data_IF_319435601010
#
_entry.id   IF_319435601010
#
_cell.length_a   1.000
_cell.length_b   1.000
_cell.length_c   1.000
_cell.angle_alpha   90.00
_cell.angle_beta   90.00
_cell.angle_gamma   90.00
#
_symmetry.space_group_name_H-M   'P 1'
#
loop_
_entity.id
_entity.type
_entity.pdbx_description
1 polymer ?
#
# COMPACT_ATOMS: atom_id res chain seq x y z
N UNK A 1 4.44 8.63 -7.64
CA UNK A 1 3.66 8.33 -9.12
C UNK A 1 2.10 7.34 -9.03
N UNK A 2 2.22 6.35 -7.59
CA UNK A 2 0.87 5.56 -7.60
C UNK A 2 -0.20 6.31 -6.71
N UNK A 3 0.35 7.10 -5.88
CA UNK A 3 -0.70 7.71 -4.93
C UNK A 3 -1.52 8.95 -5.50
N UNK A 4 -1.18 9.73 -6.93
CA UNK A 4 -1.41 10.42 -7.54
C UNK A 4 -2.32 9.91 -8.86
N UNK A 5 -2.31 9.12 -9.32
CA UNK A 5 -3.05 8.11 -9.58
C UNK A 5 -4.33 7.54 -8.73
N UNK A 6 -4.54 7.29 -7.62
CA UNK A 6 -5.37 7.15 -7.14
C UNK A 6 -6.18 8.81 -6.28
N UNK A 7 -5.51 9.86 -6.83
CA UNK A 7 -6.59 10.62 -6.12
C UNK A 7 -6.95 11.11 -7.22
N UNK A 8 -6.70 11.14 -8.39
CA UNK A 8 -7.30 11.87 -9.74
C UNK A 8 -8.45 11.05 -9.44
N UNK A 9 -8.57 9.42 -9.40
CA UNK A 9 -10.11 9.11 -9.40
C UNK A 9 -10.89 9.54 -8.18
N UNK A 10 -10.34 9.82 -6.92
CA UNK A 10 -11.30 10.31 -5.70
C UNK A 10 -11.65 11.39 -6.54
N UNK A 11 -10.59 12.64 -6.85
CA UNK A 11 -11.03 13.99 -7.63
C UNK A 11 -12.49 13.73 -8.67
N UNK A 12 -12.18 12.76 -9.47
CA UNK A 12 -13.27 12.42 -10.73
C UNK A 12 -14.50 11.82 -9.77
N UNK A 13 -14.75 11.43 -8.86
CA UNK A 13 -15.57 10.58 -8.17
C UNK A 13 -16.86 11.58 -7.23
N UNK A 14 -15.74 12.38 -6.79
CA UNK A 14 -15.81 13.69 -5.76
C UNK A 14 -16.95 14.63 -6.71
N UNK A 15 -15.82 15.50 -7.38
CA UNK A 15 -16.79 15.85 -8.81
C UNK A 15 -18.10 15.74 -9.19
N UNK A 16 -18.29 14.65 -9.76
CA UNK A 16 -19.17 13.68 -10.10
C UNK A 16 -20.58 13.39 -9.44
N UNK A 17 -19.77 13.23 -8.33
CA UNK A 17 -21.18 13.02 -6.81
C UNK A 17 -21.45 14.70 -6.81
N UNK A 18 -20.56 15.95 -6.85
CA UNK A 18 -21.39 17.22 -6.48
C UNK A 18 -22.24 17.70 -7.78
N UNK A 19 -22.31 17.09 -8.84
CA UNK A 19 -22.84 17.41 -10.03
C UNK A 19 -24.17 17.13 -9.91
N UNK A 20 -25.41 18.05 -10.05
CA UNK A 20 -26.76 17.71 -10.64
C UNK A 20 -27.14 17.49 -11.38
N UNK A 21 -27.78 16.78 -11.70
CA UNK A 21 -28.37 15.98 -13.59
C UNK A 21 -27.31 15.13 -13.59
N UNK A 22 -26.30 14.86 -13.13
CA UNK A 22 -25.40 13.79 -13.68
C UNK A 22 -25.71 12.33 -13.12
N UNK A 23 -26.48 11.08 -13.64
CA UNK A 23 -26.69 9.96 -13.39
C UNK A 23 -25.33 8.99 -12.86
N UNK A 24 -24.31 9.09 -13.26
CA UNK A 24 -22.77 8.52 -12.57
C UNK A 24 -21.86 9.09 -13.69
N UNK A 25 -20.83 7.95 -13.22
CA UNK A 25 -19.38 8.23 -13.82
C UNK A 25 -18.52 6.76 -14.00
N UNK A 26 -18.09 6.87 -14.83
CA UNK A 26 -17.17 5.33 -15.32
C UNK A 26 -15.77 5.75 -15.53
N UNK A 27 -14.95 5.25 -14.63
CA UNK A 27 -13.66 5.71 -15.05
C UNK A 27 -12.52 4.37 -15.98
N UNK A 28 -11.81 5.07 -16.46
CA UNK A 28 -11.31 4.62 -18.07
C UNK A 28 -9.65 3.91 -17.09
N UNK A 29 -9.66 2.79 -16.71
CA UNK A 29 -10.39 1.63 -17.09
C UNK A 29 -10.11 0.56 -15.93
N UNK A 30 -10.93 -0.59 -16.02
CA UNK A 30 -10.98 -1.87 -14.87
C UNK A 30 -9.22 -2.14 -15.09
N UNK A 31 -8.52 -2.44 -15.97
CA UNK A 31 -7.22 -2.96 -16.41
C UNK A 31 -6.75 -2.68 -17.32
N UNK A 32 -5.01 -2.74 -17.25
CA UNK A 32 -4.29 -2.05 -18.44
C UNK A 32 -4.72 -3.15 -19.57
N UNK A 33 -4.74 -3.04 -20.80
CA UNK A 33 -4.50 -3.76 -21.88
C UNK A 33 -3.82 -3.34 -23.13
N UNK A 34 -3.74 -4.80 -24.27
CA UNK A 34 -2.92 -4.84 -25.18
C UNK A 34 -3.73 -3.54 -26.54
N UNK A 35 -2.89 -2.87 -27.04
CA UNK A 35 -3.51 -1.80 -28.00
C UNK A 35 -2.49 -2.44 -29.39
N UNK A 36 -2.99 -1.02 -30.12
CA UNK A 36 -2.39 -0.83 -31.41
C UNK A 36 -0.75 -0.31 -31.52
N UNK A 37 0.41 -0.14 -32.43
CA UNK A 37 1.33 0.53 -32.32
C UNK A 37 1.36 1.81 -32.00
N UNK A 38 0.25 2.94 -32.37
CA UNK A 38 -0.48 4.19 -32.46
C UNK A 38 -0.41 4.60 -31.03
N UNK A 39 -0.79 3.74 -30.01
CA UNK A 39 -1.32 4.17 -29.06
C UNK A 39 -0.40 3.34 -27.49
N UNK A 40 -0.64 3.47 -26.40
CA UNK A 40 0.44 2.88 -24.98
C UNK A 40 1.35 3.59 -24.79
N UNK A 41 2.71 2.69 -24.23
CA UNK A 41 4.12 3.44 -23.93
C UNK A 41 5.31 2.95 -24.42
N UNK A 42 5.03 2.43 -25.76
CA UNK A 42 5.50 1.81 -27.44
C UNK A 42 6.00 0.25 -26.82
N UNK A 43 5.05 -0.16 -26.20
CA UNK A 43 5.26 -1.44 -25.92
C UNK A 43 3.56 -2.39 -25.91
N UNK A 44 3.00 -1.66 -26.52
CA UNK A 44 1.73 -1.72 -27.35
C UNK A 44 0.53 -2.56 -26.15
N UNK A 45 1.16 -1.48 -25.13
CA UNK A 45 0.20 -1.80 -23.54
C UNK A 45 -0.39 -0.43 -23.09
N UNK A 46 -1.29 -0.22 -22.67
CA UNK A 46 -2.60 1.40 -22.58
C UNK A 46 -2.13 0.89 -20.80
N UNK A 47 -1.19 1.94 -19.62
CA UNK A 47 -0.84 1.53 -18.58
C UNK A 47 -2.40 2.53 -18.19
N UNK A 48 -3.71 1.97 -18.38
CA UNK A 48 -4.67 3.21 -18.04
C UNK A 48 -5.68 2.38 -16.53
N UNK A 49 -5.26 0.93 -16.61
CA UNK A 49 -6.41 0.57 -15.73
C UNK A 49 -5.80 0.49 -13.87
N UNK A 50 -6.87 0.49 -13.57
CA UNK A 50 -6.94 0.46 -11.69
C UNK A 50 -6.17 -1.18 -11.35
N UNK A 51 -6.37 -2.15 -12.09
CA UNK A 51 -5.83 -2.61 -12.07
C UNK A 51 -4.70 -3.27 -13.39
N UNK A 52 -3.87 -4.15 -13.41
CA UNK A 52 -2.85 -4.22 -14.10
C UNK A 52 -3.36 -5.25 -15.12
N UNK A 53 -2.41 -5.89 -16.28
CA UNK A 53 -3.10 -6.57 -17.14
C UNK A 53 -3.89 -8.00 -16.90
N UNK A 54 -3.19 -8.51 -15.75
CA UNK A 54 -3.18 -9.68 -15.06
C UNK A 54 -4.40 -9.53 -14.21
N UNK A 55 -5.12 -8.26 -13.84
CA UNK A 55 -6.27 -8.10 -12.91
C UNK A 55 -5.41 -8.57 -11.91
N UNK A 56 -4.45 -7.91 -11.21
CA UNK A 56 -3.71 -7.45 -9.69
C UNK A 56 -3.57 -6.20 -9.49
N UNK A 57 -4.38 -6.29 -8.58
CA UNK A 57 -4.91 -4.21 -8.35
C UNK A 57 -3.89 -3.34 -7.73
N UNK A 58 -3.98 -2.08 -8.90
CA UNK A 58 -2.78 -0.78 -8.21
C UNK A 58 -3.96 -0.71 -7.33
N UNK A 59 -2.52 0.82 -6.09
CA UNK A 59 -3.58 1.37 -5.57
C UNK A 59 -4.86 2.20 -6.00
N UNK A 60 -5.13 2.62 -7.11
CA UNK A 60 -6.06 3.15 -7.48
C UNK A 60 -7.85 2.03 -7.82
N UNK A 61 -7.36 0.62 -7.70
CA UNK A 61 -8.35 0.30 -7.43
C UNK A 61 -9.18 0.18 -5.91
N UNK A 62 -8.39 -0.04 -5.01
CA UNK A 62 -8.80 0.77 -3.60
C UNK A 62 -9.45 1.94 -3.64
N UNK A 63 -9.52 2.66 -4.45
CA UNK A 63 -10.68 4.22 -4.42
C UNK A 63 -11.87 3.41 -4.56
N UNK A 64 -11.94 2.60 -5.49
CA UNK A 64 -13.44 2.38 -5.96
C UNK A 64 -13.72 1.04 -4.52
N UNK A 65 -13.32 0.02 -4.25
CA UNK A 65 -13.88 -0.74 -3.06
C UNK A 65 -14.06 0.37 -1.89
N UNK A 66 -13.22 1.35 -1.58
CA UNK A 66 -13.44 1.77 -0.51
C UNK A 66 -14.88 2.80 -0.54
N UNK A 67 -15.28 2.65 -1.91
CA UNK A 67 -16.65 3.36 -1.95
C UNK A 67 -17.97 2.51 -1.44
N UNK A 68 -17.41 1.20 -1.31
CA UNK A 68 -18.65 0.17 -1.11
C UNK A 68 -18.68 -0.21 0.81
N UNK A 69 -19.36 -0.66 1.34
CA UNK A 69 -19.40 -1.03 2.46
C UNK A 69 -19.80 -1.91 3.05
N UNK A 70 -20.05 -2.91 2.37
CA UNK A 70 -20.06 -4.52 3.03
C UNK A 70 -19.45 -4.85 3.49
N UNK A 71 -18.02 -4.98 3.48
CA UNK A 71 -16.75 -5.42 3.90
C UNK A 71 -15.71 -4.69 4.46
N UNK A 72 -15.08 -3.99 5.90
CA UNK A 72 -14.05 -3.38 6.42
C UNK A 72 -13.02 -3.24 5.17
N UNK A 73 -12.58 -2.13 4.83
CA UNK A 73 -11.15 -2.16 4.16
C UNK A 73 -10.40 -1.33 4.34
N UNK A 74 -8.85 -1.15 4.24
CA UNK A 74 -8.18 -0.42 4.48
C UNK A 74 -6.78 -0.70 3.55
N UNK A 75 -6.49 0.43 3.09
CA UNK A 75 -5.23 0.34 1.54
C UNK A 75 -4.67 1.37 1.90
N UNK A 76 -3.20 1.31 1.90
CA UNK A 76 -2.41 2.36 1.70
C UNK A 76 -1.99 2.94 0.36
N UNK A 77 -2.11 3.95 0.28
CA UNK A 77 -1.68 4.16 -1.24
C UNK A 77 -0.31 4.97 -1.28
N UNK A 78 0.31 4.85 -0.14
CA UNK A 78 1.55 5.59 -0.58
C UNK A 78 2.47 4.60 -0.17
N UNK A 79 4.12 4.57 -0.10
CA UNK A 79 4.75 4.08 -0.02
C UNK A 79 5.75 4.47 1.79
N UNK A 80 5.74 3.18 2.83
CA UNK A 80 6.39 4.23 3.81
C UNK A 80 7.82 3.46 3.99
N UNK A 81 8.37 2.95 2.69
CA UNK A 81 10.14 2.95 2.32
C UNK A 81 10.54 4.74 1.96
N UNK A 82 11.11 4.85 2.72
CA UNK A 82 12.13 6.42 2.54
C UNK A 82 12.37 6.83 1.87
N UNK A 83 13.14 5.40 1.15
CA UNK A 83 14.06 5.95 -0.23
C UNK A 83 13.12 6.53 -1.11
N UNK A 84 11.59 6.01 -1.54
CA UNK A 84 11.03 6.31 -2.66
C UNK A 84 10.64 7.59 -2.50
N UNK A 85 10.83 8.96 -1.29
CA UNK A 85 10.63 10.16 -0.88
C UNK A 85 11.77 11.07 -1.53
N UNK A 86 12.21 12.19 -1.99
CA UNK A 86 13.17 13.07 -2.01
C UNK A 86 13.64 13.16 -0.61
N UNK A 87 14.79 13.30 0.25
CA UNK A 87 15.59 13.24 1.01
C UNK A 87 15.09 12.15 2.00
N UNK A 88 14.30 11.54 2.11
CA UNK A 88 13.59 10.25 2.63
C UNK A 88 12.59 10.89 3.67
N UNK A 89 11.99 11.35 2.84
CA UNK A 89 10.86 12.46 3.71
C UNK A 89 9.83 12.02 3.21
N UNK A 90 9.11 11.06 4.22
CA UNK A 90 7.57 11.03 3.90
C UNK A 90 6.61 11.59 4.28
N UNK A 91 5.83 12.66 3.79
CA UNK A 91 5.56 14.10 3.93
C UNK A 91 3.76 13.72 5.01
N UNK A 92 3.29 13.27 3.65
CA UNK A 92 2.00 12.77 3.48
C UNK A 92 1.72 11.04 3.02
N UNK A 93 1.11 10.71 4.08
CA UNK A 93 0.81 9.11 3.52
C UNK A 93 -1.32 9.19 3.78
N UNK A 94 -1.53 8.46 2.13
CA UNK A 94 -3.00 8.58 1.79
C UNK A 94 -3.55 7.16 2.24
N UNK A 95 -4.42 7.34 2.86
CA UNK A 95 -5.53 5.35 2.73
C UNK A 95 -6.79 5.54 2.62
N UNK A 96 -7.32 4.28 1.56
CA UNK A 96 -7.76 4.11 1.30
C UNK A 96 -9.11 3.36 2.32
N UNK A 97 -9.69 4.04 2.86
CA UNK A 97 -10.82 2.67 3.95
C UNK A 97 -12.30 3.29 3.81
N UNK A 98 -13.09 2.03 4.16
CA UNK A 98 -14.69 2.61 4.66
C UNK A 98 -14.81 2.53 6.10
N UNK A 99 -13.80 2.51 6.79
CA UNK A 99 -13.90 2.63 8.06
C UNK A 99 -13.88 3.82 8.55
N UNK A 100 -14.43 4.26 9.61
CA UNK A 100 -14.54 5.97 9.99
C UNK A 100 -13.02 6.24 10.30
N UNK A 101 -12.44 6.05 10.95
CA UNK A 101 -11.40 6.47 11.74
C UNK A 101 -10.04 4.98 11.07
N UNK A 102 -8.73 6.00 10.77
CA UNK A 102 -7.60 5.65 11.18
C UNK A 102 -6.39 5.77 11.91
N UNK A 103 -6.50 4.32 13.20
CA UNK A 103 -5.33 4.51 14.45
C UNK A 103 -4.26 3.92 13.82
N UNK A 104 -3.42 5.12 13.82
CA UNK A 104 -1.44 4.78 13.31
C UNK A 104 -0.91 4.23 14.58
N UNK A 105 0.08 3.36 14.59
CA UNK A 105 1.09 2.74 15.80
C UNK A 105 2.20 2.73 14.71
N UNK A 106 3.00 3.11 16.24
CA UNK A 106 4.85 2.23 15.66
C UNK A 106 5.67 2.07 16.44
N UNK A 107 6.01 0.64 16.42
CA UNK A 107 6.58 -0.39 17.00
C UNK A 107 5.48 -1.09 18.59
N UNK A 108 3.81 -0.41 18.39
CA UNK A 108 3.00 -0.74 19.42
C UNK A 108 2.37 0.05 19.94
N UNK A 109 3.51 1.45 19.63
CA UNK A 109 2.87 2.81 20.52
C UNK A 109 1.60 3.68 19.42
N UNK A 110 0.76 3.85 19.60
CA UNK A 110 -0.25 4.73 19.41
C UNK A 110 0.64 6.10 18.64
N UNK A 111 0.63 6.40 17.90
CA UNK A 111 1.28 7.66 17.11
C UNK A 111 -0.55 8.74 17.01
N UNK A 112 -1.57 8.20 16.40
CA UNK A 112 -2.70 9.12 16.44
C UNK A 112 -3.79 8.46 15.76
N UNK A 113 -4.98 9.18 16.17
CA UNK A 113 -6.38 8.56 14.53
C UNK A 113 -6.56 9.81 14.31
N UNK A 114 -6.30 9.48 12.80
CA UNK A 114 -6.76 10.06 11.80
C UNK A 114 -8.48 9.69 11.41
N UNK A 115 -8.72 10.85 10.35
CA UNK A 115 -9.78 10.43 10.25
C UNK A 115 -10.11 11.23 8.42
N UNK A 116 -11.37 10.71 7.59
CA UNK A 116 -11.41 10.75 6.64
C UNK A 116 -11.34 12.36 6.04
N UNK A 117 -11.04 12.58 5.18
CA UNK A 117 -10.69 13.94 4.12
C UNK A 117 -11.95 14.90 3.79
N UNK A 118 -12.52 15.04 4.44
CA UNK A 118 -14.35 15.34 4.27
C UNK A 118 -13.88 17.14 4.14
N UNK A 119 -12.64 17.78 3.96
CA UNK A 119 -12.71 18.64 3.41
C UNK A 119 -12.49 19.55 2.11
N UNK A 120 -11.99 18.26 1.82
CA UNK A 120 -11.03 17.93 0.30
C UNK A 120 -12.19 17.28 -0.62
N UNK A 121 -12.84 16.32 0.00
CA UNK A 121 -13.74 15.41 -0.43
C UNK A 121 -15.12 15.30 0.12
N UNK A 122 -16.17 16.45 0.37
CA UNK A 122 -17.14 16.22 1.07
C UNK A 122 -18.56 15.62 0.44
N UNK A 123 -18.06 15.00 -0.63
CA UNK A 123 -19.11 14.41 -1.63
C UNK A 123 -19.45 12.65 -1.74
N UNK A 124 -18.22 12.54 -1.18
CA UNK A 124 -17.95 11.11 -1.30
C UNK A 124 -18.58 10.60 0.17
N UNK A 125 -18.70 9.03 -0.31
CA UNK A 125 -18.84 8.48 0.95
C UNK A 125 -18.12 7.96 1.85
N UNK A 126 -16.94 8.06 1.73
CA UNK A 126 -15.58 7.65 1.74
C UNK A 126 -14.61 8.18 1.51
N UNK A 127 -14.12 9.51 1.81
CA UNK A 127 -13.23 10.03 1.49
C UNK A 127 -11.96 8.94 2.19
N UNK A 128 -10.72 9.34 1.28
CA UNK A 128 -9.43 9.01 1.66
C UNK A 128 -9.22 9.60 3.24
N UNK A 129 -8.45 8.59 4.18
CA UNK A 129 -7.85 9.36 5.14
C UNK A 129 -6.23 9.61 4.92
N UNK A 130 -5.94 11.18 5.54
CA UNK A 130 -5.00 11.84 5.36
C UNK A 130 -4.15 11.36 6.56
N UNK A 131 -2.65 11.07 6.56
CA UNK A 131 -1.52 10.74 7.14
C UNK A 131 -1.11 11.81 7.09
N UNK A 132 -0.71 12.94 7.64
CA UNK A 132 0.78 14.13 7.83
C UNK A 132 1.27 14.35 9.25
N UNK A 133 0.95 13.36 10.13
CA UNK A 133 1.87 13.28 11.56
C UNK A 133 2.02 12.15 12.24
N UNK A 134 3.61 11.67 11.80
CA UNK A 134 4.18 10.46 11.98
C UNK A 134 5.00 10.06 13.82
N UNK A 135 4.74 11.24 14.38
CA UNK A 135 5.43 11.13 15.62
C UNK A 135 4.18 11.30 16.66
N UNK A 136 3.30 12.15 16.53
CA UNK A 136 1.63 12.49 17.42
C UNK A 136 2.13 11.76 18.87
N UNK A 137 1.64 11.02 19.46
CA UNK A 137 1.00 11.05 20.99
C UNK A 137 2.32 10.20 21.52
N UNK A 138 3.24 9.92 20.59
CA UNK A 138 4.61 9.12 20.65
C UNK A 138 5.75 10.36 21.68
N UNK A 139 5.40 12.12 21.77
CA UNK A 139 5.84 12.94 22.41
C UNK A 139 5.19 12.70 23.75
N UNK A 140 4.65 12.06 23.98
CA UNK A 140 3.54 12.38 25.73
C UNK A 140 5.13 11.28 26.55
N UNK A 141 5.84 10.58 25.92
CA UNK A 141 6.94 10.28 26.63
C UNK A 141 7.96 11.13 26.95
N UNK A 142 8.12 12.24 26.68
CA UNK A 142 8.03 13.77 26.93
C UNK A 142 7.16 14.46 27.68
N UNK A 143 7.35 13.78 29.41
CA UNK A 143 6.30 14.11 30.43
C UNK A 143 6.69 15.68 30.62
N UNK A 144 7.39 16.00 30.78
CA UNK A 144 7.74 17.65 30.90
C UNK A 144 6.96 18.95 29.26
N UNK A 145 6.52 18.20 28.42
CA UNK A 145 5.90 18.54 27.53
C UNK A 145 4.24 19.12 27.61
N UNK A 146 3.70 20.02 27.51
CA UNK A 146 2.36 20.38 27.53
C UNK A 146 1.96 20.38 26.43
N UNK A 147 0.40 19.29 26.22
CA UNK A 147 -0.25 18.90 24.79
C UNK A 147 0.31 20.29 23.68
N UNK A 148 -0.07 21.28 24.39
CA UNK A 148 0.24 22.35 22.91
C UNK A 148 1.45 22.64 22.38
N UNK A 149 2.72 21.91 23.56
CA UNK A 149 3.70 22.38 23.03
C UNK A 149 4.21 21.26 22.03
N UNK A 150 3.45 19.97 22.68
CA UNK A 150 4.01 18.54 21.63
C UNK A 150 3.68 18.69 20.43
N UNK A 151 2.29 19.05 20.30
CA UNK A 151 1.88 19.37 18.46
C UNK A 151 2.74 20.69 18.12
N UNK A 152 3.44 21.50 18.54
CA UNK A 152 4.17 22.94 18.48
C UNK A 152 5.65 21.57 17.63
N UNK A 153 5.81 21.08 18.80
CA UNK A 153 7.00 20.50 18.50
C UNK A 153 7.11 19.59 17.45
N UNK A 154 6.35 18.30 17.48
CA UNK A 154 5.56 17.44 16.50
C UNK A 154 5.97 18.30 14.99
N UNK A 155 5.18 19.63 14.87
CA UNK A 155 5.42 19.99 13.50
C UNK A 155 7.30 20.83 13.68
N UNK A 156 7.79 20.92 14.33
CA UNK A 156 9.42 21.67 13.90
C UNK A 156 9.85 20.64 13.59
N UNK A 157 9.97 19.25 14.74
CA UNK A 157 10.49 18.04 13.89
C UNK A 157 10.33 17.91 12.93
N UNK A 158 9.08 17.45 12.24
CA UNK A 158 8.62 17.24 11.26
C UNK A 158 8.62 18.27 9.89
N UNK A 159 9.15 19.31 10.23
CA UNK A 159 9.60 20.30 9.31
C UNK A 159 11.24 20.30 8.80
N UNK A 160 12.22 19.60 9.99
CA UNK A 160 13.35 19.57 9.90
C UNK A 160 13.50 17.88 8.99
N UNK A 161 12.52 17.17 9.20
CA UNK A 161 12.76 15.92 8.41
C UNK A 161 12.50 15.99 6.73
N UNK A 162 11.22 17.15 7.16
CA UNK A 162 11.01 17.42 5.22
C UNK A 162 12.55 18.53 4.49
N UNK A 163 12.94 18.98 5.35
CA UNK A 163 13.86 19.97 4.66
C UNK A 163 15.55 19.30 4.35
N UNK A 164 15.20 18.41 5.07
CA UNK A 164 16.89 17.36 5.34
C UNK A 164 17.96 18.22 5.86
N UNK A 165 17.53 19.10 6.88
CA UNK A 165 18.55 20.17 7.37
C UNK A 165 18.05 20.90 8.87
N UNK A 166 18.22 21.79 8.63
CA UNK A 166 17.97 22.99 9.40
C UNK A 166 16.99 23.76 9.25
N UNK A 167 15.97 24.46 10.39
CA UNK A 167 15.14 25.12 10.58
C UNK A 167 14.97 26.57 9.76
N UNK A 168 14.44 27.42 9.63
CA UNK A 168 14.63 28.50 8.84
C UNK A 168 14.30 29.50 10.01
N UNK A 169 14.41 31.12 9.80
CA UNK A 169 13.52 32.05 10.30
C UNK A 169 12.58 31.42 11.74
N UNK A 170 11.47 31.67 11.88
CA UNK A 170 10.80 31.98 12.81
C UNK A 170 11.02 30.41 13.45
N UNK A 171 10.76 29.62 12.50
CA UNK A 171 10.63 28.26 13.12
C UNK A 171 12.17 27.63 14.19
N UNK A 172 13.13 28.79 13.91
CA UNK A 172 14.76 28.57 14.51
C UNK A 172 14.28 28.78 15.69
N UNK A 173 13.98 30.26 15.68
CA UNK A 173 13.52 30.77 17.28
C UNK A 173 12.24 30.17 17.73
N UNK A 174 11.67 29.79 17.14
CA UNK A 174 10.49 28.21 18.24
C UNK A 174 11.27 27.21 18.88
N UNK A 175 12.13 26.64 17.92
CA UNK A 175 12.74 25.83 18.25
C UNK A 175 13.83 26.01 19.76
N UNK A 176 14.58 27.29 19.40
CA UNK A 176 15.50 27.75 20.75
C UNK A 176 14.74 27.80 21.47
N UNK A 177 13.13 28.14 21.69
CA UNK A 177 12.24 28.92 22.86
C UNK A 177 12.50 27.45 23.42
N UNK A 178 11.83 26.70 22.82
CA UNK A 178 11.48 24.69 23.77
C UNK A 178 12.34 24.71 24.49
N UNK A 179 13.70 24.93 24.05
CA UNK A 179 15.11 24.48 24.51
C UNK A 179 15.03 25.06 24.92
N UNK A 180 15.46 26.13 25.05
CA UNK A 180 15.85 27.66 26.50
C UNK A 180 14.77 26.95 27.74
N UNK A 181 12.91 27.21 26.88
CA UNK A 181 12.24 26.77 28.38
C UNK A 181 12.84 25.62 29.52
N UNK A 182 12.88 24.26 28.49
CA UNK A 182 13.26 22.95 29.04
C UNK A 182 14.14 22.77 29.53
N UNK A 183 15.53 23.61 29.39
CA UNK A 183 16.81 23.59 29.55
C UNK A 183 17.63 22.40 28.16
N UNK A 184 16.85 21.93 27.51
CA UNK A 184 17.73 21.08 26.96
C UNK A 184 18.68 21.61 25.32
N UNK A 185 19.53 20.77 25.39
CA UNK A 185 20.33 21.15 24.58
C UNK A 185 20.15 20.44 22.84
N UNK A 186 20.95 21.36 22.25
CA UNK A 186 21.18 20.82 20.60
C UNK A 186 20.72 19.83 20.25
N UNK A 187 21.73 18.91 21.26
CA UNK A 187 22.29 17.59 20.84
C UNK A 187 20.46 16.96 21.67
N UNK A 188 20.01 17.28 22.84
CA UNK A 188 18.59 16.66 22.85
C UNK A 188 17.31 16.46 21.69
N UNK A 189 18.03 17.80 21.08
CA UNK A 189 16.72 18.03 19.59
C UNK A 189 17.29 17.51 18.69
N UNK A 190 18.77 16.65 18.64
CA UNK A 190 19.20 15.69 17.59
C UNK A 190 18.83 14.27 18.06
N UNK A 191 18.95 14.21 19.24
CA UNK A 191 18.10 12.93 20.16
C UNK A 191 16.89 13.05 19.83
N UNK A 192 15.84 13.82 19.64
CA UNK A 192 14.76 13.74 19.85
C UNK A 192 13.94 13.60 18.27
N UNK A 193 14.66 14.61 17.61
CA UNK A 193 15.12 14.10 15.88
C UNK A 193 14.98 12.62 15.40
N UNK A 194 16.17 12.18 16.36
CA UNK A 194 16.82 10.63 15.49
C UNK A 194 15.66 9.88 16.12
N UNK A 195 15.17 9.89 17.62
CA UNK A 195 14.10 8.94 17.80
C UNK A 195 12.71 8.88 17.41
N UNK A 196 12.47 10.26 16.86
CA UNK A 196 10.45 9.94 16.26
C UNK A 196 10.55 10.69 14.90
N UNK A 197 11.73 10.63 14.37
CA UNK A 197 11.81 11.04 12.82
C UNK A 197 12.89 10.41 12.17
N UNK A 198 14.01 10.19 12.71
CA UNK A 198 15.33 10.02 11.63
C UNK A 198 15.74 8.47 12.08
N UNK A 199 14.96 7.78 12.27
CA UNK A 199 15.16 6.04 13.09
C UNK A 199 15.49 5.54 11.61
N UNK A 200 15.45 6.53 10.22
CA UNK A 200 15.88 5.08 8.98
C UNK A 200 17.17 4.78 9.07
N UNK A 201 17.01 3.42 8.91
CA UNK A 201 18.32 3.03 8.71
C UNK A 201 18.75 2.31 10.01
N UNK A 202 18.50 2.32 11.47
CA UNK A 202 18.72 1.88 12.65
C UNK A 202 17.88 0.66 13.27
N UNK A 203 17.20 -0.30 12.55
CA UNK A 203 16.65 -1.50 12.67
C UNK A 203 15.19 -1.47 11.75
N UNK A 204 14.50 -2.74 12.27
CA UNK A 204 13.13 -3.18 11.80
C UNK A 204 12.45 -1.81 12.71
N UNK A 205 11.71 -1.49 12.05
CA UNK A 205 10.12 -0.67 12.68
C UNK A 205 9.08 -1.22 12.10
N UNK A 206 8.26 -1.22 12.64
CA UNK A 206 7.14 -1.58 12.32
C UNK A 206 5.77 -0.98 12.49
N UNK A 207 5.03 -0.40 11.38
CA UNK A 207 3.83 0.43 11.77
C UNK A 207 2.86 -0.12 11.51
N UNK A 208 1.93 0.39 11.87
CA UNK A 208 0.43 -1.26 12.38
C UNK A 208 -0.88 0.62 11.67
N UNK A 209 -1.47 0.13 10.67
CA UNK A 209 -2.84 0.92 10.39
C UNK A 209 -3.77 0.17 10.90
N UNK A 210 -5.27 0.38 12.03
CA UNK A 210 -6.03 0.06 12.34
C UNK A 210 -7.21 1.04 11.59
N UNK A 211 -7.92 -0.03 11.09
CA UNK A 211 -9.50 0.73 10.74
C UNK A 211 -10.28 0.49 11.41
N UNK A 212 -11.34 1.55 11.82
CA UNK A 212 -11.86 1.42 13.19
C UNK A 212 -13.37 2.19 12.36
N UNK A 213 -14.29 1.06 13.15
CA UNK A 213 -15.97 1.25 13.22
C UNK A 213 -16.05 1.45 14.66
N UNK A 214 -16.74 2.78 15.30
CA UNK A 214 -16.73 3.12 16.38
C UNK A 214 -15.34 2.90 16.82
N UNK A 215 -15.24 2.20 18.28
CA UNK A 215 -14.22 2.07 18.91
C UNK A 215 -13.20 0.58 18.60
N UNK A 216 -13.83 -0.39 17.78
CA UNK A 216 -13.40 -1.47 17.20
C UNK A 216 -12.53 -1.81 16.17
N UNK A 217 -11.33 -2.78 16.28
CA UNK A 217 -10.57 -2.55 15.36
C UNK A 217 -11.10 -3.52 14.17
N UNK A 218 -11.68 -2.78 12.99
CA UNK A 218 -12.22 -3.89 12.29
C UNK A 218 -11.56 -4.09 11.29
N UNK A 219 -10.19 -3.87 10.99
CA UNK A 219 -9.34 -4.10 10.11
C UNK A 219 -7.56 -3.57 10.20
N UNK A 220 -7.14 -3.97 10.05
CA UNK A 220 -5.77 -3.67 10.14
C UNK A 220 -4.11 -4.41 9.47
N UNK A 221 -3.98 -3.53 8.87
CA UNK A 221 -2.72 -3.39 7.74
C UNK A 221 -0.81 -3.28 8.62
N UNK A 222 -0.22 -4.26 8.63
CA UNK A 222 0.94 -4.02 9.38
C UNK A 222 1.97 -3.88 7.84
N UNK A 223 2.98 -2.71 8.15
CA UNK A 223 3.96 -2.24 7.03
C UNK A 223 5.66 -2.88 7.74
N UNK A 224 6.43 -3.29 7.55
CA UNK A 224 7.56 -3.97 7.70
C UNK A 224 8.38 -3.13 7.37
N UNK A 225 10.07 -2.27 8.13
CA UNK A 225 10.81 -1.52 7.22
C UNK A 225 11.81 -2.45 7.30
N UNK A 226 13.07 -2.74 6.28
CA UNK A 226 14.06 -3.23 6.53
C UNK A 226 14.24 -5.18 6.57
N UNK A 227 12.82 -5.93 6.43
CA UNK A 227 13.26 -6.92 6.19
C UNK A 227 13.11 -7.40 4.37
N UNK A 228 13.96 -9.03 4.42
CA UNK A 228 14.36 -9.75 3.18
C UNK A 228 12.75 -9.40 2.48
N UNK A 229 12.88 -10.01 1.38
CA UNK A 229 11.91 -10.11 0.49
C UNK A 229 11.45 -11.78 0.42
N UNK A 230 10.11 -12.16 0.40
CA UNK A 230 9.77 -13.22 0.36
C UNK A 230 8.91 -13.62 -0.81
N UNK A 231 8.55 -14.92 -1.45
CA UNK A 231 7.97 -15.17 -2.67
C UNK A 231 6.69 -16.04 -2.25
N UNK A 232 5.41 -15.54 -2.16
CA UNK A 232 4.53 -15.96 -1.73
C UNK A 232 3.56 -16.20 -3.16
N UNK A 233 3.27 -17.65 -3.31
CA UNK A 233 1.87 -18.19 -4.23
C UNK A 233 0.80 -18.20 -3.70
N UNK A 234 -0.26 -17.54 -4.15
CA UNK A 234 -1.79 -17.15 -4.03
C UNK A 234 -2.51 -17.96 -5.25
N UNK A 235 -2.91 -19.12 -4.91
CA UNK A 235 -4.07 -19.49 -5.88
C UNK A 235 -5.72 -19.31 -5.68
N UNK A 236 -6.59 -18.78 -6.36
CA UNK A 236 -7.93 -18.52 -6.48
C UNK A 236 -8.95 -19.32 -6.30
N UNK A 237 -7.90 -20.72 -6.51
CA UNK A 237 -8.44 -22.09 -6.04
C UNK A 237 -7.85 -23.26 -5.90
N UNK A 238 -8.16 -24.45 -5.45
CA UNK A 238 -7.01 -25.13 -5.37
C UNK A 238 -7.96 -26.54 -6.28
N UNK A 239 -8.78 -26.92 -6.62
CA UNK A 239 -9.87 -27.79 -7.34
C UNK A 239 -10.06 -27.21 -8.85
N UNK A 240 -9.87 -27.72 -10.08
CA UNK A 240 -10.71 -27.43 -11.38
C UNK A 240 -11.73 -28.02 -11.68
N UNK A 241 -12.98 -27.83 -12.43
CA UNK A 241 -14.20 -28.65 -12.33
C UNK A 241 -13.71 -28.87 -14.07
N UNK A 242 -14.47 -30.51 -14.20
CA UNK A 242 -14.15 -31.02 -15.65
C UNK A 242 -16.05 -30.93 -16.00
N UNK A 243 -16.74 -30.84 -15.15
CA UNK A 243 -18.19 -30.65 -15.42
C UNK A 243 -18.94 -29.68 -16.54
N UNK A 244 -17.61 -28.05 -16.67
CA UNK A 244 -18.08 -27.29 -18.11
C UNK A 244 -18.10 -27.64 -19.70
N UNK A 245 -18.54 -26.98 -20.06
CA UNK A 245 -18.42 -26.92 -21.61
C UNK A 245 -16.89 -26.71 -22.24
N UNK A 246 -16.29 -26.76 -21.40
CA UNK A 246 -14.71 -26.07 -22.17
C UNK A 246 -14.12 -26.31 -20.35
N UNK A 247 -12.75 -25.57 -20.60
CA UNK A 247 -11.82 -25.88 -19.55
C UNK A 247 -11.66 -25.00 -18.81
N UNK A 248 -11.37 -25.29 -17.23
CA UNK A 248 -11.36 -24.29 -16.04
C UNK A 248 -10.13 -23.72 -16.03
N UNK A 249 -10.20 -22.59 -15.59
CA UNK A 249 -8.81 -22.21 -15.17
C UNK A 249 -8.69 -21.49 -13.79
N UNK A 250 -7.14 -21.70 -13.54
CA UNK A 250 -6.89 -21.16 -12.23
C UNK A 250 -5.69 -19.87 -12.35
N UNK A 251 -5.87 -19.01 -11.76
CA UNK A 251 -5.12 -17.88 -11.61
C UNK A 251 -4.05 -18.44 -10.09
N UNK A 252 -2.88 -17.91 -10.29
CA UNK A 252 -1.62 -18.34 -9.27
C UNK A 252 -0.89 -17.18 -9.20
N UNK A 253 -1.04 -16.13 -8.09
CA UNK A 253 -0.59 -14.78 -7.77
C UNK A 253 1.18 -15.67 -7.26
N UNK A 254 1.67 -14.52 -8.29
CA UNK A 254 3.52 -14.99 -7.52
C UNK A 254 3.64 -13.50 -7.02
N UNK A 255 3.61 -13.30 -5.72
CA UNK A 255 3.35 -11.95 -4.57
C UNK A 255 4.75 -12.28 -4.19
N UNK A 256 5.26 -11.22 -3.97
CA UNK A 256 6.72 -10.16 -3.74
C UNK A 256 6.29 -9.67 -2.32
N UNK A 257 6.63 -10.47 -1.26
CA UNK A 257 5.74 -10.03 -0.42
C UNK A 257 7.16 -9.62 1.42
N UNK A 258 7.38 -9.12 2.39
CA UNK A 258 7.90 -8.98 3.60
C UNK A 258 7.10 -10.05 4.41
N UNK A 259 7.93 -10.84 5.36
CA UNK A 259 7.01 -11.88 6.30
C UNK A 259 6.35 -10.53 7.66
N UNK A 260 5.13 -11.23 7.39
CA UNK A 260 4.31 -10.24 8.44
C UNK A 260 3.92 -8.68 7.89
N UNK A 261 4.43 -8.60 6.52
CA UNK A 261 3.71 -7.50 5.82
C UNK A 261 2.84 -8.18 4.06
N UNK A 262 1.75 -8.11 4.23
CA UNK A 262 0.59 -8.71 3.11
C UNK A 262 0.75 -7.85 1.78
N UNK A 263 1.78 -6.83 1.78
CA UNK A 263 1.32 -5.46 0.94
C UNK A 263 2.41 -6.02 -0.26
N UNK A 264 2.14 -5.86 -1.51
CA UNK A 264 3.19 -6.07 -2.42
C UNK A 264 4.56 -4.96 -2.46
N UNK A 265 5.53 -5.54 -2.62
CA UNK A 265 7.22 -4.39 -2.63
C UNK A 265 6.79 -4.18 -4.13
N UNK A 266 6.59 -2.94 -4.58
CA UNK A 266 6.31 -2.50 -5.86
C UNK A 266 7.85 -2.64 -6.44
N UNK A 267 8.77 -2.66 -5.88
CA UNK A 267 10.25 -2.24 -6.93
C UNK A 267 10.58 -4.07 -7.14
N UNK A 268 9.86 -4.89 -6.62
CA UNK A 268 10.63 -6.48 -6.59
C UNK A 268 10.33 -6.45 -7.77
N UNK A 269 11.20 -6.69 -9.06
CA UNK A 269 11.26 -7.40 -9.81
C UNK A 269 12.05 -8.70 -10.28
N UNK A 270 11.31 -9.86 -9.65
CA UNK A 270 12.08 -11.26 -9.16
C UNK A 270 11.50 -12.25 -10.54
N UNK A 271 12.45 -12.37 -11.68
CA UNK A 271 12.35 -13.68 -12.61
C UNK A 271 12.21 -14.87 -11.44
N UNK A 272 10.86 -15.73 -12.42
CA UNK A 272 10.91 -17.15 -11.96
C UNK A 272 10.59 -17.85 -13.21
N UNK A 273 10.58 -19.23 -13.11
CA UNK A 273 10.52 -20.27 -14.11
C UNK A 273 9.03 -21.39 -13.42
N UNK A 274 8.44 -21.88 -14.42
CA UNK A 274 7.26 -22.27 -13.95
C UNK A 274 7.50 -23.77 -14.68
N UNK A 275 7.12 -24.94 -14.12
CA UNK A 275 7.02 -26.05 -14.54
C UNK A 275 5.62 -26.55 -13.87
N UNK A 276 4.55 -27.82 -14.35
CA UNK A 276 3.48 -28.19 -14.64
C UNK A 276 3.81 -29.63 -14.72
N UNK A 277 3.10 -30.32 -13.39
CA UNK A 277 3.04 -32.04 -13.42
C UNK A 277 1.21 -32.16 -13.26
N UNK A 278 0.82 -32.89 -13.74
CA UNK A 278 -0.27 -34.00 -14.18
C UNK A 278 -1.00 -33.42 -15.18
N UNK A 279 -2.87 -33.26 -14.76
CA UNK A 279 -3.52 -32.77 -16.15
C UNK A 279 -3.85 -31.18 -16.02
N UNK A 280 -2.65 -30.78 -16.03
CA UNK A 280 -3.14 -29.12 -16.22
C UNK A 280 -2.33 -28.56 -17.69
N UNK A 281 -2.40 -27.54 -18.45
CA UNK A 281 -1.62 -26.50 -19.05
C UNK A 281 -1.50 -25.62 -18.82
N UNK A 282 -0.09 -25.23 -18.44
CA UNK A 282 0.34 -23.57 -18.52
C UNK A 282 -0.50 -22.63 -19.86
N UNK A 283 -0.69 -22.02 -19.77
CA UNK A 283 -1.35 -20.47 -20.78
C UNK A 283 -0.27 -19.08 -20.41
N UNK A 284 0.43 -19.27 -19.44
CA UNK A 284 1.45 -18.16 -19.29
C UNK A 284 2.95 -18.08 -19.82
N UNK A 285 3.61 -17.32 -19.99
CA UNK A 285 4.81 -17.92 -20.51
C UNK A 285 5.56 -18.90 -19.33
N UNK A 286 6.70 -19.35 -20.09
CA UNK A 286 7.33 -20.58 -18.44
C UNK A 286 8.12 -19.69 -17.57
N UNK A 287 8.62 -18.84 -18.62
CA UNK A 287 9.68 -17.98 -17.75
C UNK A 287 8.85 -16.11 -17.51
N UNK A 288 8.73 -15.84 -16.68
CA UNK A 288 8.54 -14.29 -16.44
C UNK A 288 9.49 -13.61 -15.47
N UNK A 289 8.56 -12.58 -15.06
CA UNK A 289 9.03 -11.43 -13.62
C UNK A 289 8.00 -10.99 -12.94
N UNK A 290 7.98 -10.51 -11.96
CA UNK A 290 6.95 -9.66 -11.14
C UNK A 290 7.26 -8.31 -12.07
N UNK A 291 6.16 -7.53 -11.82
CA UNK A 291 6.03 -6.23 -11.84
C UNK A 291 5.08 -5.66 -10.83
N UNK A 292 5.62 -4.83 -10.10
CA UNK A 292 4.92 -3.65 -9.02
C UNK A 292 4.87 -4.80 -7.78
N UNK A 293 5.47 -5.98 -7.77
CA UNK A 293 6.05 -7.02 -6.77
C UNK A 293 5.08 -8.45 -7.10
N UNK A 294 4.45 -8.21 -8.17
CA UNK A 294 3.51 -9.35 -8.40
C UNK A 294 3.45 -9.91 -10.13
N UNK A 295 3.25 -11.04 -10.52
CA UNK A 295 2.56 -11.47 -11.48
C UNK A 295 1.64 -12.53 -11.52
N UNK A 296 0.78 -12.88 -12.19
CA UNK A 296 -0.09 -14.04 -12.53
C UNK A 296 0.42 -14.92 -13.89
N UNK A 297 0.35 -16.43 -12.84
CA UNK A 297 0.60 -18.01 -13.46
C UNK A 297 -1.29 -17.98 -13.60
N UNK A 298 -0.95 -18.42 -15.27
CA UNK A 298 -2.41 -19.21 -15.45
C UNK A 298 -2.28 -20.43 -15.61
N UNK A 299 -2.85 -21.37 -15.26
CA UNK A 299 -3.12 -22.82 -15.88
C UNK A 299 -4.52 -23.11 -16.14
N UNK A 300 -4.99 -24.10 -16.38
CA UNK A 300 -5.91 -24.79 -17.49
C UNK A 300 -6.12 -25.96 -16.90
N UNK A 301 -7.43 -26.65 -17.22
CA UNK A 301 -7.41 -28.20 -17.24
C UNK A 301 -7.55 -28.28 -18.77
N UNK A 302 -6.83 -29.76 -19.15
CA UNK A 302 -6.89 -30.67 -20.38
C UNK A 302 -7.94 -31.21 -20.32
N UNK A 303 -9.01 -31.73 -20.01
CA UNK A 303 -10.35 -32.59 -19.96
C UNK A 303 -9.79 -33.88 -19.49
N UNK A 304 -8.81 -34.19 -18.71
CA UNK A 304 -8.34 -35.76 -17.88
C UNK A 304 -8.22 -34.86 -16.19
N UNK A 305 -8.73 -35.80 -15.65
CA UNK A 305 -8.79 -35.92 -13.66
C UNK A 305 -8.19 -36.36 -13.44
N UNK A 306 -7.49 -35.88 -11.78
CA UNK A 306 -6.17 -36.30 -11.63
C UNK A 306 -5.50 -35.28 -10.30
N UNK A 307 -4.26 -35.11 -10.34
CA UNK A 307 -3.76 -34.42 -8.95
C UNK A 307 -2.55 -33.61 -10.22
N UNK A 308 -2.74 -32.89 -10.17
CA UNK A 308 -1.58 -31.77 -10.88
C UNK A 308 -0.77 -30.79 -9.66
N UNK A 309 0.34 -30.24 -10.22
CA UNK A 309 1.51 -29.46 -9.38
C UNK A 309 2.07 -27.88 -10.10
N UNK A 310 1.91 -27.47 -10.07
CA UNK A 310 2.54 -26.30 -10.27
C UNK A 310 4.10 -25.62 -9.49
N UNK A 311 4.98 -26.00 -10.24
CA UNK A 311 6.31 -25.43 -9.40
C UNK A 311 6.59 -24.11 -9.95
N UNK A 312 7.24 -23.27 -8.99
CA UNK A 312 7.79 -22.39 -9.47
C UNK A 312 8.91 -21.38 -8.67
N UNK A 313 9.78 -21.67 -9.61
CA UNK A 313 11.68 -21.87 -8.77
C UNK A 313 11.83 -19.89 -9.26
N UNK A 314 12.71 -19.73 -8.64
CA UNK A 314 13.21 -18.37 -8.29
C UNK A 314 14.27 -18.52 -7.44
N UNK A 315 15.32 -16.64 -7.54
CA UNK A 315 16.26 -16.99 -6.44
C UNK A 315 15.68 -16.81 -5.20
N UNK A 316 14.47 -16.34 -4.70
CA UNK A 316 13.43 -16.42 -3.73
C UNK A 316 13.42 -17.81 -2.88
N UNK A 317 13.69 -18.59 -3.72
CA UNK A 317 13.48 -20.00 -3.14
C UNK A 317 12.38 -20.51 -4.14
N UNK A 318 12.04 -22.00 -4.23
CA UNK A 318 11.47 -23.06 -5.36
C UNK A 318 9.83 -22.63 -4.06
N UNK A 319 9.07 -22.68 -4.81
CA UNK A 319 7.16 -22.69 -4.17
C UNK A 319 6.66 -23.59 -5.15
N UNK A 320 5.77 -24.53 -4.64
CA UNK A 320 4.36 -25.55 -5.51
C UNK A 320 2.93 -25.08 -4.93
N UNK A 321 2.02 -25.11 -5.65
CA UNK A 321 0.70 -25.35 -5.46
C UNK A 321 0.62 -26.88 -5.98
N UNK A 322 -0.24 -27.20 -4.97
CA UNK A 322 -0.89 -28.91 -5.59
C UNK A 322 -2.66 -28.10 -6.12
N UNK A 323 -3.22 -28.67 -7.21
CA UNK A 323 -4.47 -28.90 -7.64
C UNK A 323 -5.34 -30.37 -7.94
N UNK A 324 -6.56 -30.24 -7.61
CA UNK A 324 -7.20 -31.31 -7.82
C UNK A 324 -8.01 -31.06 -9.33
N UNK A 325 -8.40 -32.14 -10.05
CA UNK A 325 -8.98 -32.01 -11.10
C UNK A 325 -9.32 -32.51 -11.45
N UNK A 326 -11.12 -32.47 -11.32
CA UNK A 326 -12.20 -33.30 -11.35
C UNK A 326 -13.40 -32.58 -11.74
#
# INVERSE_FOLDING_TARGET
MHTEHALRHYQVLERAKSMKGLSGVIGWCMHDYFTHANFGSGDQICYHGVLDVNRVEKPAAAVYRSQASAVPMLSLLSSFDGGDYPKAALSKAYVATNCEKVRLKYNGREVGVFVADRKHFPNLKHPPVLIDDYIGDRLKDESYLGEAERKRLSKLLGKVGRQGGQLKGLDTIRMALVLLRHKLTYQDAVNMFNTYIGNWGKGSGTWVLEGLIGDEVAISLTVQVGTKPIMVLEASKSELSLDGPTYDMVAIKVRIERKGEERLLPYACIAYKVEVEGPLRLVTPKIDSTKGGCSVIYVRSIGQGGDAVVKVHSFLGDKEVHFRVG
#
